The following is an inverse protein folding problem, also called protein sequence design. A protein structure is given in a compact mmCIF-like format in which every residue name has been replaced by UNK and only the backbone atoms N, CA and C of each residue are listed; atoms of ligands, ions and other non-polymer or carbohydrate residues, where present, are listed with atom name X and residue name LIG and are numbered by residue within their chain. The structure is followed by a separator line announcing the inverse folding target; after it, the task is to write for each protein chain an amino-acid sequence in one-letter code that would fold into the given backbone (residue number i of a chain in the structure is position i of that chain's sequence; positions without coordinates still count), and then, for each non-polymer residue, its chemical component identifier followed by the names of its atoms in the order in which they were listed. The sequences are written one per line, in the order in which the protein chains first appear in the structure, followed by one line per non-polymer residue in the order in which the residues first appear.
data_IF_299694018555
#
_entry.id   IF_299694018555
#
_cell.length_a   1.000
_cell.length_b   1.000
_cell.length_c   1.000
_cell.angle_alpha   90.00
_cell.angle_beta   90.00
_cell.angle_gamma   90.00
#
_symmetry.space_group_name_H-M   'P 1'
#
loop_
_entity.id
_entity.type
_entity.pdbx_description
1 polymer ?
#
# COMPACT_ATOMS: atom_id res chain seq x y z
N UNK A 1 -6.28 45.69 52.95
CA UNK A 1 -6.68 45.38 51.34
C UNK A 1 -6.19 44.81 50.93
N UNK A 2 -6.23 43.65 50.41
CA UNK A 2 -5.68 42.48 50.29
C UNK A 2 -6.41 42.31 48.58
N UNK A 3 -5.77 42.47 47.48
CA UNK A 3 -5.92 41.92 46.33
C UNK A 3 -5.77 40.43 45.71
N UNK A 4 -6.22 39.26 45.74
CA UNK A 4 -6.04 37.72 45.54
C UNK A 4 -6.42 37.76 44.08
N UNK A 5 -5.26 38.08 42.98
CA UNK A 5 -5.37 37.86 41.46
C UNK A 5 -5.28 36.34 41.35
N UNK A 6 -6.75 36.08 40.87
CA UNK A 6 -6.85 34.38 40.92
C UNK A 6 -6.19 34.14 39.42
N UNK A 7 -5.51 33.36 38.98
CA UNK A 7 -5.12 32.82 38.10
C UNK A 7 -6.09 31.49 36.81
N UNK A 8 -6.47 32.76 36.60
CA UNK A 8 -8.01 31.78 35.81
C UNK A 8 -7.80 30.63 35.05
N UNK A 9 -8.86 29.41 34.86
CA UNK A 9 -8.66 28.67 34.28
C UNK A 9 -8.03 28.58 32.65
N UNK A 10 -8.13 29.51 32.07
CA UNK A 10 -7.25 29.44 30.92
C UNK A 10 -6.44 28.61 30.38
N UNK A 11 -5.09 28.89 31.87
CA UNK A 11 -3.53 27.86 31.41
C UNK A 11 -3.35 26.32 31.38
N UNK A 12 -4.63 25.97 32.34
CA UNK A 12 -5.19 24.66 31.94
C UNK A 12 -5.48 24.06 30.61
N UNK A 13 -6.28 24.92 30.11
CA UNK A 13 -7.18 24.39 28.67
C UNK A 13 -6.09 24.31 27.66
N UNK A 14 -5.19 25.57 27.87
CA UNK A 14 -4.39 25.42 26.37
C UNK A 14 -2.79 24.49 26.88
N UNK A 15 -2.57 24.31 28.06
CA UNK A 15 -1.74 23.08 28.22
C UNK A 15 -2.14 21.37 27.46
N UNK A 16 -3.52 21.33 28.08
CA UNK A 16 -4.04 20.42 27.41
C UNK A 16 -4.56 20.25 25.75
N UNK A 17 -4.35 21.75 25.58
CA UNK A 17 -4.60 21.69 23.96
C UNK A 17 -3.14 21.21 23.12
N UNK A 18 -2.23 21.63 23.88
CA UNK A 18 -1.05 21.28 23.35
C UNK A 18 -0.40 20.34 23.53
N UNK A 19 -0.93 19.33 24.47
CA UNK A 19 -0.57 18.33 24.95
C UNK A 19 -1.43 17.25 23.88
N UNK A 20 -2.85 17.60 23.40
CA UNK A 20 -3.51 16.64 22.61
C UNK A 20 -3.07 16.66 20.73
N UNK A 21 -1.89 18.38 20.56
CA UNK A 21 -1.52 18.32 19.66
C UNK A 21 0.04 17.63 19.54
N UNK A 22 0.49 17.21 20.62
CA UNK A 22 1.95 15.96 20.64
C UNK A 22 1.75 14.76 20.87
N UNK A 23 0.14 13.86 20.50
CA UNK A 23 0.18 12.76 19.69
C UNK A 23 0.97 12.44 18.47
N UNK A 24 1.63 11.34 18.85
CA UNK A 24 2.33 10.97 17.43
C UNK A 24 1.28 10.30 16.85
N UNK A 25 1.23 11.66 15.63
CA UNK A 25 0.55 10.88 14.41
C UNK A 25 1.29 9.29 13.82
N UNK A 26 0.50 8.60 13.73
CA UNK A 26 0.55 7.13 13.04
C UNK A 26 1.91 7.62 11.98
N UNK A 27 3.17 7.54 11.45
CA UNK A 27 3.99 7.57 11.01
C UNK A 27 3.59 6.78 9.44
N UNK A 28 3.26 7.36 8.68
CA UNK A 28 2.52 6.21 7.47
C UNK A 28 3.56 6.10 6.68
N UNK A 29 4.23 5.02 5.77
CA UNK A 29 5.04 4.42 5.50
C UNK A 29 4.78 5.09 3.71
N UNK A 30 5.80 5.46 2.99
CA UNK A 30 5.48 5.95 1.19
C UNK A 30 4.86 4.49 0.76
N UNK A 31 3.93 4.51 -0.47
CA UNK A 31 3.57 3.35 -1.00
C UNK A 31 4.44 2.89 -2.40
N UNK A 32 5.19 2.43 -2.48
CA UNK A 32 5.79 1.69 -3.48
C UNK A 32 4.90 0.93 -4.57
N UNK A 33 3.71 0.19 -3.73
CA UNK A 33 3.17 -0.98 -4.92
C UNK A 33 1.55 -0.48 -4.27
N UNK A 34 0.30 -0.09 -5.17
CA UNK A 34 -0.82 -0.15 -5.24
C UNK A 34 -1.33 -1.14 -5.90
N UNK A 35 -1.35 -2.49 -5.33
CA UNK A 35 -2.20 -3.64 -6.42
C UNK A 35 -2.70 -4.05 -5.13
N UNK A 36 -4.07 -5.14 -5.57
CA UNK A 36 -4.92 -5.74 -5.01
C UNK A 36 -4.28 -7.48 -5.66
N UNK A 37 -3.28 -8.22 -4.32
CA UNK A 37 -3.09 -9.43 -5.04
C UNK A 37 -4.38 -10.69 -5.05
N UNK A 38 -4.74 -10.93 -6.57
CA UNK A 38 -5.73 -11.26 -6.68
C UNK A 38 -5.35 -13.38 -6.85
N UNK A 39 -4.15 -13.55 -6.85
CA UNK A 39 -4.05 -15.30 -6.45
C UNK A 39 -3.25 -15.68 -7.61
N UNK A 40 -3.07 -14.32 -8.88
CA UNK A 40 -1.96 -15.10 -9.97
C UNK A 40 -0.71 -14.89 -9.44
N UNK A 41 0.21 -15.99 -9.69
CA UNK A 41 1.87 -16.15 -9.94
C UNK A 41 2.16 -16.87 -11.74
N UNK A 42 3.57 -16.27 -11.21
CA UNK A 42 4.54 -17.14 -12.08
C UNK A 42 4.46 -18.18 -12.55
N UNK A 43 4.39 -18.71 -13.75
CA UNK A 43 4.27 -20.15 -13.80
C UNK A 43 6.20 -21.07 -13.17
N UNK A 44 5.72 -22.27 -12.83
CA UNK A 44 6.65 -22.66 -12.61
C UNK A 44 8.01 -22.78 -13.25
N UNK A 45 9.60 -22.43 -12.98
CA UNK A 45 10.68 -22.13 -13.85
C UNK A 45 10.85 -20.84 -14.17
N UNK A 46 9.69 -19.67 -14.69
CA UNK A 46 9.58 -18.39 -15.32
C UNK A 46 10.06 -17.41 -14.11
N UNK A 47 11.27 -16.51 -14.72
CA UNK A 47 10.85 -15.74 -14.13
C UNK A 47 9.78 -13.89 -14.93
N UNK A 48 9.42 -13.37 -13.92
CA UNK A 48 8.82 -12.40 -14.53
C UNK A 48 9.04 -10.94 -13.89
N UNK A 49 9.02 -10.24 -14.79
CA UNK A 49 9.26 -8.97 -14.21
C UNK A 49 8.40 -8.14 -14.40
N UNK A 50 8.13 -7.36 -13.39
CA UNK A 50 7.06 -6.20 -12.50
C UNK A 50 7.05 -5.08 -12.88
N UNK A 51 6.64 -3.80 -13.39
CA UNK A 51 6.81 -2.68 -12.58
C UNK A 51 6.16 -1.99 -12.16
N UNK A 52 6.04 -1.26 -10.87
CA UNK A 52 5.07 -0.43 -10.20
C UNK A 52 5.26 1.15 -9.94
N UNK A 53 4.95 1.87 -10.56
CA UNK A 53 4.82 3.15 -10.82
C UNK A 53 3.68 3.77 -10.15
N UNK A 54 3.82 4.77 -9.57
CA UNK A 54 2.69 5.94 -8.65
C UNK A 54 3.17 6.98 -8.63
N UNK A 55 2.37 7.70 -8.82
CA UNK A 55 2.94 9.46 -8.98
C UNK A 55 1.51 9.81 -8.37
N UNK A 56 1.78 11.02 -7.16
CA UNK A 56 1.02 10.95 -6.84
C UNK A 56 0.73 12.68 -7.28
N UNK A 57 -0.35 13.25 -8.30
CA UNK A 57 -0.17 15.01 -8.38
C UNK A 57 -0.39 15.69 -7.86
N UNK A 58 -1.64 15.74 -6.51
CA UNK A 58 -2.10 16.09 -5.31
C UNK A 58 -1.98 15.60 -4.52
N UNK A 59 -1.05 15.50 -3.46
CA UNK A 59 -0.87 14.73 -2.64
C UNK A 59 -0.99 15.59 -0.86
N UNK A 60 -0.65 14.80 0.50
CA UNK A 60 -0.72 15.77 1.43
C UNK A 60 0.80 16.50 1.20
N UNK A 61 0.76 17.84 1.51
CA UNK A 61 1.93 18.87 1.13
C UNK A 61 2.93 18.56 2.44
N UNK A 62 2.75 17.77 3.87
CA UNK A 62 3.89 17.77 5.10
C UNK A 62 3.92 16.40 4.54
N UNK A 63 5.01 16.11 5.11
CA UNK A 63 5.82 14.83 5.32
C UNK A 63 5.14 14.14 6.47
N UNK A 64 5.20 12.62 6.07
CA UNK A 64 4.46 11.71 7.24
C UNK A 64 5.22 11.69 8.57
N UNK A 65 6.49 12.22 8.63
CA UNK A 65 7.18 12.17 10.04
C UNK A 65 8.89 12.69 9.46
N UNK A 66 9.22 13.21 10.02
CA UNK A 66 10.32 13.85 10.02
C UNK A 66 11.33 13.35 9.14
N UNK A 67 11.95 14.33 8.08
CA UNK A 67 12.54 13.43 7.11
C UNK A 67 12.44 12.62 6.03
N UNK A 68 10.78 12.31 6.16
CA UNK A 68 10.15 12.01 5.06
C UNK A 68 9.84 12.59 3.65
N UNK A 69 9.80 11.51 2.52
CA UNK A 69 9.67 12.34 1.34
C UNK A 69 8.14 12.89 1.48
N UNK A 70 7.91 14.28 1.01
CA UNK A 70 6.46 14.90 0.51
C UNK A 70 5.57 14.13 -0.36
N UNK A 71 4.70 13.58 -0.04
CA UNK A 71 4.32 12.59 -1.36
C UNK A 71 3.38 13.97 -2.16
N UNK A 72 2.95 15.07 -2.40
CA UNK A 72 3.07 15.67 -3.31
C UNK A 72 3.67 16.27 -4.78
N UNK A 73 3.35 15.49 -5.64
CA UNK A 73 4.28 15.24 -6.46
C UNK A 73 5.32 14.75 -6.98
N UNK A 74 5.11 14.01 -5.98
CA UNK A 74 6.36 12.84 -5.85
C UNK A 74 5.80 11.25 -7.19
N UNK A 75 6.76 10.83 -7.37
CA UNK A 75 6.85 9.42 -8.23
C UNK A 75 7.37 8.39 -7.41
N UNK A 76 6.52 7.41 -7.27
CA UNK A 76 7.53 6.41 -6.37
C UNK A 76 7.11 5.31 -6.70
N UNK A 77 8.34 4.14 -6.92
CA UNK A 77 8.16 3.12 -7.74
C UNK A 77 8.91 2.03 -7.75
N UNK A 78 8.91 0.34 -8.02
CA UNK A 78 10.21 -0.32 -7.97
C UNK A 78 10.26 -1.30 -8.84
N UNK A 79 10.50 -1.92 -9.44
CA UNK A 79 10.57 -3.15 -9.92
C UNK A 79 10.85 -3.97 -9.28
N UNK A 80 9.86 -5.27 -9.25
CA UNK A 80 9.88 -6.50 -8.85
C UNK A 80 10.44 -7.48 -9.65
N UNK A 81 10.97 -8.49 -9.47
CA UNK A 81 11.47 -9.80 -9.98
C UNK A 81 10.98 -10.94 -9.14
N UNK A 82 10.15 -11.57 -9.94
CA UNK A 82 9.26 -12.57 -9.07
C UNK A 82 9.68 -13.94 -9.76
N UNK A 83 10.00 -15.19 -9.37
CA UNK A 83 10.03 -16.69 -9.97
C UNK A 83 9.37 -17.02 -9.41
N UNK A 84 8.52 -17.89 -10.07
CA UNK A 84 7.41 -19.35 -10.02
C UNK A 84 8.29 -20.42 -9.84
N UNK A 85 8.13 -21.08 -8.12
CA UNK A 85 9.47 -22.57 -7.55
C UNK A 85 8.12 -22.99 -7.65
N UNK A 86 7.29 -23.39 -7.49
CA UNK A 86 5.95 -24.42 -7.84
C UNK A 86 4.80 -23.82 -8.12
N UNK A 87 3.97 -24.73 -8.29
CA UNK A 87 2.03 -24.43 -9.03
C UNK A 87 1.72 -23.57 -7.85
N UNK A 88 2.41 -23.60 -6.27
CA UNK A 88 1.76 -22.87 -5.64
C UNK A 88 2.79 -21.91 -4.54
N UNK A 89 3.70 -21.63 -5.06
CA UNK A 89 4.83 -20.61 -4.29
C UNK A 89 5.66 -19.56 -5.57
N UNK A 90 5.93 -18.34 -4.85
CA UNK A 90 6.83 -18.09 -5.88
C UNK A 90 7.08 -17.30 -5.11
N UNK A 91 8.47 -16.79 -5.80
CA UNK A 91 9.55 -15.82 -4.60
C UNK A 91 10.08 -14.52 -5.29
N UNK A 92 9.51 -13.40 -4.80
CA UNK A 92 10.10 -12.05 -5.24
C UNK A 92 11.03 -11.18 -4.25
N UNK A 93 11.78 -10.39 -5.55
CA UNK A 93 12.84 -9.47 -5.17
C UNK A 93 12.01 -8.04 -5.74
N UNK A 94 11.62 -6.92 -4.70
CA UNK A 94 12.00 -5.24 -4.90
C UNK A 94 12.97 -4.99 -4.87
N UNK A 95 13.61 -4.55 -5.93
CA UNK A 95 15.00 -3.81 -6.20
C UNK A 95 15.26 -2.63 -7.45
N UNK A 96 15.37 -1.58 -7.08
CA UNK A 96 15.53 -1.19 -5.92
C UNK A 96 13.93 -0.10 -5.89
N UNK A 97 13.78 -0.32 -4.78
CA UNK A 97 12.64 0.72 -4.05
C UNK A 97 13.01 2.62 -4.63
N UNK A 98 12.21 3.36 -5.47
CA UNK A 98 12.54 4.55 -5.36
C UNK A 98 11.63 5.62 -5.71
N UNK A 99 12.11 6.65 -5.25
CA UNK A 99 11.32 8.12 -5.29
C UNK A 99 11.90 8.92 -5.99
N UNK A 100 10.92 10.26 -6.64
CA UNK A 100 11.35 11.46 -7.62
C UNK A 100 10.36 12.25 -6.95
N UNK A 101 10.89 12.71 -6.05
CA UNK A 101 10.10 14.14 -5.41
C UNK A 101 10.22 15.29 -6.60
N UNK A 102 8.90 16.09 -6.27
CA UNK A 102 8.74 17.31 -7.03
C UNK A 102 9.71 18.08 -7.22
N UNK A 103 10.77 18.32 -5.96
CA UNK A 103 12.00 19.36 -5.56
C UNK A 103 13.05 17.93 -5.07
N UNK A 104 13.84 17.50 -6.26
CA UNK A 104 14.98 16.78 -5.82
C UNK A 104 15.46 15.77 -6.82
N UNK A 105 16.33 15.04 -6.84
CA UNK A 105 16.67 13.87 -7.61
C UNK A 105 16.13 12.47 -6.90
N UNK A 106 16.29 11.67 -7.51
CA UNK A 106 16.14 10.36 -7.35
C UNK A 106 16.69 9.60 -6.26
N UNK A 107 15.96 9.30 -5.08
CA UNK A 107 16.16 8.87 -4.08
C UNK A 107 15.79 7.21 -3.82
N UNK A 108 16.82 6.29 -3.67
CA UNK A 108 17.15 5.14 -3.64
C UNK A 108 15.91 4.75 -2.20
N UNK A 109 15.21 3.77 -2.12
CA UNK A 109 14.24 3.88 -1.11
C UNK A 109 14.43 2.65 -0.02
N UNK A 110 15.11 1.19 -0.77
CA UNK A 110 15.39 0.46 -0.17
C UNK A 110 15.33 -0.96 -0.77
N UNK A 111 14.94 -2.11 -0.65
CA UNK A 111 14.30 -3.56 -1.04
C UNK A 111 13.43 -4.07 -0.36
N UNK A 112 12.53 -5.27 -1.05
CA UNK A 112 11.88 -6.07 -0.36
C UNK A 112 11.83 -7.57 -0.77
N UNK A 113 12.23 -8.42 0.47
CA UNK A 113 11.85 -9.85 0.14
C UNK A 113 10.47 -10.23 0.03
N UNK A 114 9.93 -11.18 -0.65
CA UNK A 114 8.96 -11.59 -0.83
C UNK A 114 8.61 -13.52 -1.03
N UNK A 115 7.48 -13.36 -0.02
CA UNK A 115 7.40 -15.16 -0.33
C UNK A 115 5.82 -15.12 -0.36
N UNK A 116 5.81 -15.35 -1.60
CA UNK A 116 3.74 -15.59 -2.20
C UNK A 116 2.93 -17.26 -2.35
N UNK A 117 2.22 -17.36 -1.29
CA UNK A 117 1.79 -18.77 -1.55
C UNK A 117 0.70 -18.39 -1.96
N UNK A 118 -0.07 -19.63 -2.89
CA UNK A 118 -1.28 -19.64 -3.37
C UNK A 118 -1.61 -21.04 -3.92
N UNK A 119 -2.98 -21.02 -3.55
CA UNK A 119 -3.59 -22.40 -3.77
C UNK A 119 -3.39 -22.89 -5.24
N UNK A 120 -2.52 -24.02 -5.56
CA UNK A 120 -2.67 -24.21 -6.84
C UNK A 120 -3.81 -24.55 -7.90
N UNK A 121 -4.01 -24.09 -9.31
CA UNK A 121 -4.66 -23.50 -9.85
C UNK A 121 -5.41 -22.43 -9.74
N UNK A 122 -5.32 -21.70 -8.39
CA UNK A 122 -6.57 -20.14 -7.75
C UNK A 122 -7.09 -19.33 -9.45
N UNK A 123 -6.16 -19.73 -10.30
CA UNK A 123 -6.78 -18.66 -11.42
C UNK A 123 -8.15 -19.69 -12.12
N UNK A 124 -7.69 -21.11 -12.03
CA UNK A 124 -9.33 -22.08 -12.63
C UNK A 124 -10.66 -21.94 -11.21
N UNK A 125 -10.10 -21.80 -10.06
CA UNK A 125 -10.97 -21.48 -9.15
C UNK A 125 -11.88 -20.64 -8.73
N UNK A 126 -13.13 -21.44 -8.32
CA UNK A 126 -14.37 -20.28 -8.25
C UNK A 126 -14.72 -19.23 -6.80
N UNK A 127 -13.31 -20.10 -5.65
CA UNK A 127 -13.09 -19.33 -4.81
C UNK A 127 -11.65 -19.77 -4.43
N UNK A 128 -10.48 -18.66 -4.09
CA UNK A 128 -9.74 -18.82 -4.30
C UNK A 128 -8.58 -18.64 -2.64
N UNK A 129 -7.84 -18.65 -2.50
CA UNK A 129 -7.18 -18.24 -1.39
C UNK A 129 -5.67 -18.16 -1.77
N UNK A 130 -4.93 -17.41 -0.40
CA UNK A 130 -3.22 -17.31 -0.86
C UNK A 130 -3.12 -16.74 0.71
N UNK A 131 -1.33 -16.19 0.75
CA UNK A 131 -0.66 -15.55 1.53
C UNK A 131 0.54 -14.97 0.97
N UNK A 132 0.53 -13.85 1.26
CA UNK A 132 1.40 -13.25 0.99
C UNK A 132 2.85 -12.63 2.23
N UNK A 133 3.69 -12.69 2.15
CA UNK A 133 4.84 -12.12 3.14
C UNK A 133 5.76 -11.08 2.54
N UNK A 134 6.19 -10.23 3.09
CA UNK A 134 6.84 -9.16 2.76
C UNK A 134 8.09 -9.12 4.02
N UNK A 135 9.16 -8.80 3.42
CA UNK A 135 10.11 -8.21 4.30
C UNK A 135 10.83 -7.43 3.85
N UNK A 136 11.08 -5.77 4.57
CA UNK A 136 11.57 -4.28 3.96
C UNK A 136 12.40 -4.18 4.85
N UNK A 137 13.94 -3.59 3.79
CA UNK A 137 14.97 -3.05 3.83
C UNK A 137 14.29 -1.66 3.67
N UNK A 138 14.29 -0.22 4.83
CA UNK A 138 13.98 0.51 4.71
C UNK A 138 14.99 1.54 4.79
N UNK A 139 15.25 2.41 4.15
CA UNK A 139 15.89 4.16 4.34
C UNK A 139 15.28 4.72 5.27
N UNK A 140 15.64 5.98 5.92
CA UNK A 140 15.02 6.85 6.87
C UNK A 140 14.34 7.55 6.24
N UNK A 141 13.98 7.88 4.87
CA UNK A 141 13.14 9.08 4.09
C UNK A 141 12.51 8.24 3.51
N UNK A 142 12.29 6.62 4.22
CA UNK A 142 11.08 6.38 3.07
C UNK A 142 10.15 5.62 4.31
N UNK A 143 10.59 4.85 5.06
CA UNK A 143 9.92 4.72 6.79
C UNK A 143 10.89 4.71 7.60
N UNK A 144 10.78 5.31 8.67
CA UNK A 144 11.31 5.29 10.54
C UNK A 144 11.85 4.58 11.02
N UNK A 145 11.15 3.32 10.43
CA UNK A 145 11.74 1.86 10.81
C UNK A 145 12.79 1.34 9.60
N UNK A 146 13.79 0.95 9.78
CA UNK A 146 14.82 0.23 8.93
C UNK A 146 14.15 -0.94 8.46
N UNK A 147 13.45 -1.39 9.00
CA UNK A 147 12.75 -3.22 8.46
C UNK A 147 11.57 -2.69 9.62
N UNK A 148 10.51 -3.57 8.42
CA UNK A 148 9.21 -3.68 8.68
C UNK A 148 8.86 -5.06 7.41
N UNK A 149 7.54 -5.91 8.13
CA UNK A 149 7.09 -6.88 7.47
C UNK A 149 5.37 -6.91 6.94
N UNK A 150 4.89 -7.21 6.32
CA UNK A 150 3.80 -7.04 5.82
C UNK A 150 3.46 -8.87 5.41
N UNK A 151 2.01 -8.64 6.26
CA UNK A 151 1.50 -10.32 6.23
C UNK A 151 -0.29 -9.66 5.27
N UNK A 152 0.00 -10.42 3.89
CA UNK A 152 -1.38 -9.88 3.41
C UNK A 152 -1.98 -11.75 2.61
N UNK A 153 -3.22 -11.65 3.54
CA UNK A 153 -4.11 -13.08 3.68
C UNK A 153 -4.53 -12.94 2.07
N UNK A 154 -4.68 -13.41 0.67
CA UNK A 154 -5.66 -13.49 -0.08
C UNK A 154 -6.61 -14.39 -0.63
N UNK A 155 -8.06 -13.46 -0.56
CA UNK A 155 -9.29 -13.98 -0.29
C UNK A 155 -9.91 -13.33 -1.92
N UNK A 156 -10.78 -14.76 -2.74
CA UNK A 156 -11.07 -14.60 -4.01
C UNK A 156 -12.29 -15.38 -3.96
N UNK A 157 -13.15 -14.46 -4.78
CA UNK A 157 -14.49 -15.46 -5.43
C UNK A 157 -14.20 -14.89 -6.80
N UNK A 158 -14.70 -15.94 -7.82
CA UNK A 158 -14.93 -15.40 -9.61
C UNK A 158 -16.33 -15.61 -9.80
N UNK A 159 -17.18 -14.89 -9.66
CA UNK A 159 -18.50 -14.65 -10.31
C UNK A 159 -19.27 -14.85 -11.71
N UNK A 160 -18.56 -15.63 -12.51
CA UNK A 160 -19.25 -16.09 -14.11
C UNK A 160 -17.30 -14.36 -14.43
N UNK A 161 -17.93 -13.31 -14.81
CA UNK A 161 -17.61 -11.97 -15.45
C UNK A 161 -16.78 -11.24 -14.24
N UNK A 162 -17.42 -11.85 -12.85
CA UNK A 162 -16.95 -10.50 -12.08
C UNK A 162 -15.94 -11.42 -11.04
N UNK A 163 -15.09 -10.75 -10.44
CA UNK A 163 -14.31 -10.87 -9.47
C UNK A 163 -14.55 -10.01 -8.10
N UNK A 164 -14.33 -10.61 -6.66
CA UNK A 164 -14.35 -9.84 -5.40
C UNK A 164 -12.78 -10.51 -4.81
N UNK A 165 -12.31 -9.87 -4.68
CA UNK A 165 -11.20 -10.25 -3.94
C UNK A 165 -10.73 -8.99 -2.53
N UNK A 166 -10.13 -9.95 -1.43
CA UNK A 166 -10.18 -8.89 -0.49
C UNK A 166 -8.78 -9.63 -0.07
N UNK A 167 -7.62 -8.22 0.37
CA UNK A 167 -6.49 -8.71 1.30
C UNK A 167 -6.59 -8.09 2.28
N UNK A 168 -6.91 -8.78 3.30
CA UNK A 168 -6.69 -7.91 5.19
C UNK A 168 -5.32 -8.19 5.46
N UNK A 169 -4.78 -7.19 5.34
CA UNK A 169 -3.03 -6.31 5.26
C UNK A 169 -2.80 -6.41 6.51
N UNK A 170 -1.70 -6.86 7.05
CA UNK A 170 -1.24 -6.62 8.42
C UNK A 170 0.33 -6.12 8.04
N UNK A 171 0.46 -4.95 8.31
CA UNK A 171 1.97 -4.11 8.49
C UNK A 171 2.30 -4.43 9.38
N UNK A 172 3.89 -4.41 10.12
CA UNK A 172 4.26 -4.83 11.27
C UNK A 172 5.68 -4.19 11.27
N UNK A 173 5.81 -3.02 11.95
CA UNK A 173 7.25 -2.16 12.40
C UNK A 173 7.88 -2.91 13.26
N UNK A 174 7.79 -4.44 13.99
CA UNK A 174 8.73 -5.13 15.10
C UNK A 174 8.58 -4.46 16.00
N UNK A 175 7.71 -3.37 16.40
CA UNK A 175 7.20 -2.83 17.64
C UNK A 175 6.51 -3.72 18.81
N UNK A 176 5.98 -5.32 17.81
CA UNK A 176 5.03 -6.07 18.95
C UNK A 176 3.79 -5.99 18.89
N UNK A 177 2.91 -6.99 18.69
CA UNK A 177 1.69 -7.45 18.16
C UNK A 177 0.36 -5.97 18.24
N UNK A 178 0.86 -5.20 19.57
CA UNK A 178 0.27 -3.59 19.82
C UNK A 178 0.17 -3.41 19.04
N UNK A 179 1.18 -2.76 17.56
CA UNK A 179 1.94 -1.82 17.09
C UNK A 179 1.42 -2.90 15.10
N UNK A 180 0.34 -4.02 15.27
CA UNK A 180 0.44 -4.33 14.02
C UNK A 180 -0.83 -3.31 13.47
N UNK A 181 -0.66 -2.27 11.95
CA UNK A 181 -1.51 -1.78 11.74
C UNK A 181 -2.45 -2.50 10.64
N UNK A 182 -3.65 -2.30 10.63
CA UNK A 182 -4.56 -2.67 9.98
C UNK A 182 -5.10 -1.91 8.30
N UNK A 183 -4.48 -2.61 7.33
CA UNK A 183 -4.33 -1.96 5.89
C UNK A 183 -4.81 -2.61 4.63
N UNK A 184 -6.25 -2.92 4.74
CA UNK A 184 -6.46 -3.72 3.96
C UNK A 184 -6.46 -3.71 2.57
N UNK A 185 -6.80 -4.26 1.70
CA UNK A 185 -7.53 -3.72 0.20
C UNK A 185 -8.22 -4.42 -0.42
N UNK A 186 -9.18 -4.09 -1.23
CA UNK A 186 -10.14 -4.70 -1.77
C UNK A 186 -10.44 -4.50 -3.41
N UNK A 187 -10.90 -5.47 -4.34
CA UNK A 187 -10.92 -4.99 -5.52
C UNK A 187 -12.12 -5.51 -5.87
N UNK A 188 -13.17 -4.93 -6.78
CA UNK A 188 -14.30 -5.56 -7.43
C UNK A 188 -13.97 -5.47 -8.86
N UNK A 189 -13.31 -6.81 -9.83
CA UNK A 189 -13.28 -6.30 -10.58
C UNK A 189 -14.94 -7.21 -11.83
N UNK A 190 -14.50 -6.61 -13.41
CA UNK A 190 -15.33 -7.07 -14.20
C UNK A 190 -14.45 -7.32 -15.37
N UNK A 191 -14.53 -8.42 -15.96
CA UNK A 191 -13.58 -8.78 -17.21
C UNK A 191 -14.84 -8.87 -18.78
N UNK A 192 -14.23 -7.40 -19.18
CA UNK A 192 -15.11 -7.32 -20.51
C UNK A 192 -14.99 -8.07 -21.40
N UNK A 193 -13.86 -8.60 -21.75
CA UNK A 193 -13.08 -9.22 -22.54
C UNK A 193 -11.97 -10.01 -22.19
N UNK A 194 -11.43 -11.34 -22.91
CA UNK A 194 -10.72 -12.00 -22.34
C UNK A 194 -9.35 -11.49 -22.10
N UNK A 195 -9.04 -9.98 -22.73
CA UNK A 195 -7.58 -9.20 -22.60
C UNK A 195 -7.68 -7.86 -21.91
N UNK A 196 -9.42 -7.80 -21.59
CA UNK A 196 -9.59 -6.37 -20.82
C UNK A 196 -10.35 -6.49 -19.80
N UNK A 197 -10.31 -5.69 -18.79
CA UNK A 197 -10.81 -5.58 -17.78
C UNK A 197 -11.15 -4.45 -16.65
N UNK A 198 -12.30 -4.20 -16.20
CA UNK A 198 -12.06 -3.12 -15.41
C UNK A 198 -12.35 -3.05 -13.83
N UNK A 199 -12.29 -2.35 -12.96
CA UNK A 199 -12.27 -2.69 -11.69
C UNK A 199 -12.81 -1.31 -10.57
N UNK A 200 -12.75 -1.24 -9.19
CA UNK A 200 -12.86 -0.56 -8.62
C UNK A 200 -11.91 -1.17 -7.32
N UNK A 201 -10.85 -0.48 -6.95
CA UNK A 201 -10.00 -1.16 -5.68
C UNK A 201 -10.20 0.29 -4.49
N UNK A 202 -10.11 -0.43 -3.48
CA UNK A 202 -9.93 0.21 -2.35
C UNK A 202 -8.79 0.19 -1.73
N UNK A 203 -8.19 1.09 -1.03
CA UNK A 203 -7.21 0.52 -0.52
C UNK A 203 -7.03 1.53 1.00
N UNK A 204 -7.32 0.78 2.06
CA UNK A 204 -7.49 1.30 3.49
C UNK A 204 -6.37 1.59 4.49
N UNK A 205 -6.33 2.16 5.17
CA UNK A 205 -5.37 2.25 6.47
C UNK A 205 -6.14 2.46 7.69
N UNK A 206 -6.79 1.35 8.57
CA UNK A 206 -7.01 1.75 9.61
C UNK A 206 -6.14 2.21 11.05
N UNK A 207 -5.15 2.04 10.66
CA UNK A 207 -4.09 2.07 12.05
C UNK A 207 -4.25 0.86 12.73
N UNK A 208 -3.48 1.10 14.19
CA UNK A 208 -3.16 -0.31 14.73
C UNK A 208 -4.54 -1.23 15.32
N UNK A 209 -4.24 -2.37 14.66
CA UNK A 209 -5.77 -3.03 15.25
C UNK A 209 -6.32 -3.77 16.71
N UNK A 210 -5.79 -2.76 16.98
CA UNK A 210 -6.02 -2.79 18.62
C UNK A 210 -6.59 -1.51 18.71
N UNK A 211 -6.14 -0.41 18.18
CA UNK A 211 -6.77 1.08 18.52
C UNK A 211 -6.88 1.42 16.81
N UNK A 212 -7.80 1.41 16.33
CA UNK A 212 -7.95 2.22 15.31
C UNK A 212 -8.18 3.09 15.46
N UNK A 213 -7.45 4.31 14.64
CA UNK A 213 -7.82 6.04 13.87
C UNK A 213 -8.83 5.94 14.14
N UNK A 214 -8.91 7.30 14.82
CA UNK A 214 -10.45 8.29 14.26
C UNK A 214 -10.60 8.28 12.69
N UNK A 215 -11.84 8.58 12.24
CA UNK A 215 -12.30 8.29 11.21
C UNK A 215 -11.75 9.05 9.75
N UNK A 216 -11.33 10.75 10.77
CA UNK A 216 -10.92 11.05 9.91
C UNK A 216 -9.22 11.19 9.78
N UNK A 217 -8.62 10.39 10.47
CA UNK A 217 -7.40 10.25 10.65
C UNK A 217 -7.02 9.10 9.51
N UNK A 218 -8.03 8.15 9.05
CA UNK A 218 -7.56 6.94 8.39
C UNK A 218 -7.73 7.19 7.04
N UNK A 219 -6.63 6.60 6.66
CA UNK A 219 -6.28 6.65 5.25
C UNK A 219 -8.01 5.63 4.58
N UNK A 220 -8.35 6.12 3.36
CA UNK A 220 -9.36 5.62 2.50
C UNK A 220 -8.86 5.99 1.15
N UNK A 221 -8.96 5.31 0.09
CA UNK A 221 -8.10 5.42 -1.02
C UNK A 221 -8.94 4.67 -2.14
N UNK A 222 -9.84 5.65 -3.23
CA UNK A 222 -10.72 4.32 -4.24
C UNK A 222 -10.33 4.68 -5.50
N UNK A 223 -9.59 3.64 -6.17
CA UNK A 223 -9.47 4.14 -7.71
C UNK A 223 -10.38 3.13 -8.52
N UNK A 224 -10.65 4.00 -9.61
CA UNK A 224 -10.94 3.26 -10.70
C UNK A 224 -9.34 2.36 -11.66
N UNK A 225 -10.02 1.32 -12.37
CA UNK A 225 -8.89 0.70 -12.96
C UNK A 225 -9.42 0.03 -13.85
N UNK A 226 -8.13 -0.46 -15.00
CA UNK A 226 -8.37 -0.87 -16.20
C UNK A 226 -6.68 -1.37 -16.38
N UNK A 227 -7.07 -2.43 -16.84
CA UNK A 227 -6.36 -4.16 -17.44
C UNK A 227 -6.26 -4.40 -18.53
N UNK A 228 -5.13 -4.71 -18.85
CA UNK A 228 -5.19 -5.24 -20.13
C UNK A 228 -3.66 -6.20 -19.87
N UNK A 229 -4.72 -7.55 -20.06
CA UNK A 229 -3.79 -8.89 -20.57
C UNK A 229 -3.65 -9.53 -21.67
N UNK A 230 -2.31 -9.29 -22.06
CA UNK A 230 -1.83 -9.21 -23.54
C UNK A 230 -0.17 -9.56 -23.32
N UNK A 231 0.13 -9.72 -24.60
CA UNK A 231 1.29 -9.71 -25.05
C UNK A 231 1.95 -8.80 -25.89
N UNK A 232 2.96 -8.07 -25.63
CA UNK A 232 4.45 -8.76 -25.31
C UNK A 232 4.44 -8.39 -23.65
N UNK A 233 3.41 -7.54 -22.91
CA UNK A 233 3.31 -7.05 -21.77
C UNK A 233 2.29 -6.68 -21.13
N UNK A 234 1.66 -6.74 -19.68
CA UNK A 234 0.32 -6.73 -19.10
C UNK A 234 0.33 -5.71 -18.52
N UNK A 235 -0.54 -4.67 -18.47
CA UNK A 235 -0.39 -3.86 -18.11
C UNK A 235 -2.34 -3.15 -17.09
N UNK A 236 -1.74 -2.52 -15.91
CA UNK A 236 -2.73 -1.83 -15.28
C UNK A 236 -2.70 -1.00 -15.20
N UNK A 237 -3.32 -0.02 -15.52
CA UNK A 237 -3.49 1.84 -14.97
C UNK A 237 -5.17 1.73 -13.90
N UNK A 238 -4.55 2.84 -13.16
CA UNK A 238 -5.55 3.41 -11.93
C UNK A 238 -5.74 4.45 -11.68
N UNK A 239 -6.53 5.41 -11.42
CA UNK A 239 -7.04 6.71 -11.00
C UNK A 239 -7.44 6.54 -10.07
N UNK A 240 -6.96 6.97 -8.71
CA UNK A 240 -6.60 6.83 -7.32
C UNK A 240 -7.74 8.14 -6.78
N UNK A 241 -8.68 8.15 -6.28
CA UNK A 241 -9.22 9.19 -5.20
C UNK A 241 -9.39 9.09 -3.69
N UNK A 242 -8.61 10.10 -2.64
CA UNK A 242 -8.82 9.75 -1.51
C UNK A 242 -9.82 10.06 -1.12
N UNK A 243 -10.09 9.39 -0.20
CA UNK A 243 -11.92 9.99 0.72
C UNK A 243 -11.91 10.47 1.74
N UNK A 244 -10.68 10.24 2.46
CA UNK A 244 -10.57 11.11 3.78
C UNK A 244 -9.27 12.17 3.97
N UNK A 245 -8.90 13.38 4.75
CA UNK A 245 -8.49 14.51 4.62
C UNK A 245 -6.79 14.16 5.02
N UNK A 246 -6.85 12.69 5.15
CA UNK A 246 -5.74 11.63 5.89
C UNK A 246 -5.00 10.85 4.67
N UNK A 247 -5.36 11.16 3.14
CA UNK A 247 -5.04 10.58 2.08
C UNK A 247 -4.84 10.93 1.18
N UNK A 248 -4.04 11.27 -0.06
CA UNK A 248 -3.68 11.94 -1.10
C UNK A 248 -4.84 12.13 -1.94
N UNK A 249 -4.75 13.08 -2.22
CA UNK A 249 -6.33 13.80 -3.14
C UNK A 249 -6.41 13.06 -4.69
N UNK A 250 -5.34 12.76 -5.38
CA UNK A 250 -4.76 11.98 -6.36
C UNK A 250 -3.95 11.56 -6.77
N UNK A 251 -3.53 10.19 -7.02
CA UNK A 251 -3.16 9.36 -7.18
C UNK A 251 -3.29 8.48 -8.55
N UNK A 252 -2.27 8.34 -9.68
CA UNK A 252 -2.02 7.93 -10.44
C UNK A 252 -1.33 6.17 -10.34
N UNK A 253 -1.56 5.17 -10.59
CA UNK A 253 -0.92 4.16 -10.91
C UNK A 253 -0.98 3.40 -11.99
N UNK A 254 0.11 2.77 -12.37
CA UNK A 254 -0.10 2.23 -13.69
C UNK A 254 1.62 1.00 -13.28
N UNK A 255 1.44 -0.34 -13.36
CA UNK A 255 1.75 -1.81 -13.76
C UNK A 255 2.02 -2.21 -14.84
N UNK A 256 3.35 -2.37 -15.16
CA UNK A 256 4.00 -3.09 -16.34
C UNK A 256 4.56 -4.56 -15.97
N UNK A 257 3.60 -5.84 -16.25
CA UNK A 257 4.49 -7.08 -16.21
C UNK A 257 4.54 -7.55 -17.54
N UNK A 258 5.66 -8.59 -17.54
CA UNK A 258 6.00 -9.17 -18.17
C UNK A 258 6.66 -10.67 -17.81
N UNK A 259 6.54 -11.97 -18.44
CA UNK A 259 7.82 -13.05 -18.79
C UNK A 259 8.87 -12.53 -19.15
N UNK A 260 10.30 -12.75 -18.66
CA UNK A 260 11.25 -12.38 -19.27
C UNK A 260 12.36 -14.37 -19.54
N UNK A 261 11.58 -14.92 -19.54
CA UNK A 261 11.81 -16.78 -20.21
C UNK A 261 10.72 -17.03 -20.54
#
# INVERSE_FOLDING_TARGET
MSGRFGAGPRLGAALIAAALALLPRAARAQTDEIQVYNGEIAAPGVLNLTLHDNYTPDGLKTPAFPGAVVPNGVLNGVPEFAYGVNPGFEAGLYLPLYSVPRAGGLQLDGFKLRALFVEPDAAKQSFFYGMNFEFSFNSKHWDPNPYTSEIRPILGWRLGKADIIVNPILDNSWKGISHLDFAPSTRIGYNLTPAWAVAAEEYDDFGQIRRFERPNAQSHQLFAVVDYTGKPIDIEMGVGFGLTPNTDRLTLKLILSRDLN
#
